data_IF_494750351115
#
_entry.id   IF_494750351115
#
_cell.length_a   1.000
_cell.length_b   1.000
_cell.length_c   1.000
_cell.angle_alpha   90.00
_cell.angle_beta   90.00
_cell.angle_gamma   90.00
#
_symmetry.space_group_name_H-M   'P 1'
#
loop_
_entity.id
_entity.type
_entity.pdbx_description
1 polymer ?
#
# COMPACT_ATOMS: atom_id res chain seq x y z
N UNK A 1 17.93 -10.49 30.19
CA UNK A 1 17.17 -9.49 30.27
C UNK A 1 16.43 -9.44 29.46
N UNK A 2 14.69 -9.92 30.08
CA UNK A 2 13.65 -9.84 29.02
C UNK A 2 13.37 -8.37 28.14
N UNK A 3 13.43 -8.12 26.86
CA UNK A 3 13.00 -7.12 26.14
C UNK A 3 11.72 -6.80 26.54
N UNK A 4 11.35 -6.98 27.70
CA UNK A 4 9.85 -6.51 28.10
C UNK A 4 8.87 -5.16 27.25
N UNK A 5 9.96 -4.45 26.71
CA UNK A 5 9.07 -3.70 25.49
C UNK A 5 8.63 -4.26 24.50
N UNK A 6 9.26 -5.35 23.47
CA UNK A 6 9.01 -5.71 22.62
C UNK A 6 8.04 -6.69 22.49
N UNK A 7 7.29 -7.48 23.58
CA UNK A 7 5.71 -8.10 23.34
C UNK A 7 4.55 -7.08 23.16
N UNK A 8 4.92 -5.48 24.12
CA UNK A 8 3.17 -5.07 23.78
C UNK A 8 3.30 -4.33 22.15
N UNK A 9 4.82 -4.14 21.92
CA UNK A 9 4.69 -3.37 20.77
C UNK A 9 4.56 -4.78 19.54
N UNK A 10 4.65 -5.68 19.37
CA UNK A 10 4.48 -6.97 18.50
C UNK A 10 2.86 -7.51 18.21
N UNK A 11 1.97 -7.53 19.04
CA UNK A 11 0.84 -7.88 19.09
C UNK A 11 -0.43 -6.27 18.48
N UNK A 12 0.39 -5.31 18.36
CA UNK A 12 -0.49 -4.14 17.91
C UNK A 12 -0.37 -3.79 16.70
N UNK A 13 0.95 -4.14 15.49
CA UNK A 13 0.54 -3.87 14.09
C UNK A 13 -0.28 -4.74 13.44
N UNK A 14 -0.89 -6.08 13.60
CA UNK A 14 -1.25 -7.19 13.33
C UNK A 14 -3.00 -6.71 13.82
N UNK A 15 -3.31 -6.03 14.62
CA UNK A 15 -4.25 -5.62 15.46
C UNK A 15 -4.91 -4.18 14.59
N UNK A 16 -4.02 -3.23 14.75
CA UNK A 16 -3.95 -2.23 13.68
C UNK A 16 -4.59 -2.05 12.04
N UNK A 17 -3.64 -3.17 12.19
CA UNK A 17 -3.92 -3.72 10.15
C UNK A 17 -5.27 -4.20 10.04
N UNK A 18 -5.83 -5.13 11.20
CA UNK A 18 -7.35 -6.14 11.06
C UNK A 18 -7.94 -4.62 11.06
N UNK A 19 -7.85 -4.12 12.29
CA UNK A 19 -8.85 -2.76 12.78
C UNK A 19 -9.29 -2.12 11.38
N UNK A 20 -7.81 -1.50 10.33
CA UNK A 20 -8.04 -0.71 9.24
C UNK A 20 -8.59 -1.72 7.99
N UNK A 21 -8.38 -2.86 7.95
CA UNK A 21 -8.98 -4.21 6.95
C UNK A 21 -10.13 -3.89 6.93
N UNK A 22 -10.82 -4.18 8.67
CA UNK A 22 -12.35 -4.31 8.91
C UNK A 22 -12.73 -3.06 8.55
N UNK A 23 -12.35 -1.77 8.89
CA UNK A 23 -12.93 -0.61 8.72
C UNK A 23 -13.42 -0.69 7.41
N UNK A 24 -12.24 -0.97 6.20
CA UNK A 24 -12.43 -0.50 5.01
C UNK A 24 -13.09 -1.56 3.97
N UNK A 25 -13.30 -2.65 4.33
CA UNK A 25 -14.04 -3.94 4.35
C UNK A 25 -15.27 -3.63 4.83
N UNK A 26 -15.72 -2.62 6.35
CA UNK A 26 -17.20 -2.21 6.58
C UNK A 26 -17.54 -1.05 5.38
N UNK A 27 -16.75 -0.45 5.04
CA UNK A 27 -16.86 0.69 4.54
C UNK A 27 -17.29 0.50 3.22
N UNK A 28 -16.80 -0.64 2.52
CA UNK A 28 -17.09 -1.33 1.28
C UNK A 28 -17.93 -1.96 1.11
N UNK A 29 -18.69 -2.39 2.20
CA UNK A 29 -19.99 -2.81 2.23
C UNK A 29 -21.03 -2.02 2.23
N UNK A 30 -20.42 -0.61 3.12
CA UNK A 30 -21.85 0.36 3.48
C UNK A 30 -22.23 1.01 1.78
N UNK A 31 -21.16 1.26 1.20
CA UNK A 31 -21.15 1.47 -0.55
C UNK A 31 -21.76 0.81 -1.11
N UNK A 32 -21.66 -0.76 -1.01
CA UNK A 32 -22.50 -1.49 -1.92
C UNK A 32 -24.09 -1.09 -1.62
N UNK A 33 -24.72 -1.30 -0.11
CA UNK A 33 -25.62 -0.76 0.22
C UNK A 33 -26.01 0.43 -0.17
N UNK A 34 -25.60 1.17 -0.29
CA UNK A 34 -25.77 2.78 -1.53
C UNK A 34 -25.59 2.81 -2.68
N UNK A 35 -26.01 1.60 -3.50
CA UNK A 35 -25.18 1.16 -4.43
C UNK A 35 -24.31 2.04 -5.18
N UNK A 36 -23.29 2.49 -4.71
CA UNK A 36 -22.23 3.09 -4.97
C UNK A 36 -21.01 2.68 -6.20
N UNK A 37 -21.63 0.81 -5.93
CA UNK A 37 -20.72 -0.01 -7.04
C UNK A 37 -21.09 0.21 -8.30
N UNK A 38 -23.05 0.31 -8.29
CA UNK A 38 -23.52 0.28 -9.54
C UNK A 38 -22.94 1.86 -10.17
N UNK A 39 -23.18 2.93 -9.59
CA UNK A 39 -22.60 4.21 -9.76
C UNK A 39 -21.49 4.53 -10.41
N UNK A 40 -20.29 3.69 -9.65
CA UNK A 40 -18.90 3.81 -10.23
C UNK A 40 -18.85 3.16 -11.55
N UNK A 41 -19.56 1.57 -11.65
CA UNK A 41 -19.53 1.18 -13.00
C UNK A 41 -20.23 1.81 -13.89
N UNK A 42 -21.21 2.62 -13.75
CA UNK A 42 -21.79 3.41 -14.76
C UNK A 42 -21.59 4.78 -15.31
N UNK A 43 -20.82 4.94 -14.18
CA UNK A 43 -20.20 6.09 -14.29
C UNK A 43 -18.58 6.21 -15.26
N UNK A 44 -18.17 5.24 -14.58
CA UNK A 44 -16.64 4.76 -15.36
C UNK A 44 -16.65 3.47 -16.11
N UNK A 45 -17.31 4.11 -17.79
CA UNK A 45 -17.32 3.10 -18.77
C UNK A 45 -15.67 2.37 -19.45
N UNK A 46 -14.50 2.92 -19.05
CA UNK A 46 -13.44 2.43 -19.30
C UNK A 46 -12.88 1.92 -18.39
N UNK A 47 -13.81 1.47 -17.24
CA UNK A 47 -13.00 0.74 -16.12
C UNK A 47 -11.62 0.57 -15.33
N UNK A 48 -11.44 2.19 -15.64
CA UNK A 48 -9.70 2.14 -14.42
C UNK A 48 -10.37 2.45 -13.32
N UNK A 49 -11.42 3.16 -12.91
CA UNK A 49 -11.49 2.86 -11.35
C UNK A 49 -11.65 1.54 -11.08
N UNK A 50 -12.02 0.47 -11.67
CA UNK A 50 -12.39 -0.91 -11.30
C UNK A 50 -10.82 -1.40 -11.32
N UNK A 51 -10.22 -1.06 -12.25
CA UNK A 51 -8.67 -1.04 -11.99
C UNK A 51 -7.90 -1.04 -11.03
N UNK A 52 -7.91 0.19 -10.61
CA UNK A 52 -7.45 1.32 -9.03
C UNK A 52 -7.62 0.17 -8.10
N UNK A 53 -9.31 0.40 -7.94
CA UNK A 53 -9.89 -0.76 -6.42
C UNK A 53 -9.38 -2.27 -6.22
N UNK A 54 -9.18 -2.99 -8.00
CA UNK A 54 -8.06 -3.72 -7.00
C UNK A 54 -7.07 -3.79 -6.83
N UNK A 55 -6.31 -3.30 -7.68
CA UNK A 55 -4.37 -2.89 -7.58
C UNK A 55 -4.38 -2.35 -5.46
N UNK A 56 -5.69 -1.77 -5.20
CA UNK A 56 -6.07 -1.42 -3.78
C UNK A 56 -5.94 -2.61 -3.01
N UNK A 57 -6.76 -3.41 -3.30
CA UNK A 57 -7.34 -4.50 -2.69
C UNK A 57 -6.05 -6.11 -2.41
N UNK A 58 -5.40 -5.28 -3.55
CA UNK A 58 -4.12 -6.52 -3.52
C UNK A 58 -2.79 -6.45 -2.82
N UNK A 59 -2.89 -4.83 -3.08
CA UNK A 59 -1.95 -4.05 -2.16
C UNK A 59 -2.19 -4.24 -0.82
N UNK A 60 -3.32 -3.67 -0.23
CA UNK A 60 -4.06 -4.08 1.48
C UNK A 60 -3.91 -5.17 1.49
N UNK A 61 -4.20 -6.87 0.90
CA UNK A 61 -3.66 -7.77 0.96
C UNK A 61 -2.17 -8.04 1.51
N UNK A 62 -1.91 -7.83 0.46
CA UNK A 62 -0.37 -7.89 0.80
C UNK A 62 0.41 -7.22 1.97
N UNK A 63 0.16 -5.75 1.98
CA UNK A 63 0.16 -5.36 3.57
C UNK A 63 0.05 -6.42 4.40
N UNK A 64 -1.31 -6.87 5.21
CA UNK A 64 -1.19 -7.95 5.68
C UNK A 64 -0.56 -8.71 5.97
N UNK A 65 -0.33 -9.98 4.71
CA UNK A 65 0.52 -10.82 4.84
C UNK A 65 2.38 -10.15 5.09
N UNK A 66 2.63 -9.14 4.99
CA UNK A 66 3.80 -8.47 5.11
C UNK A 66 3.88 -8.44 6.80
N UNK A 67 2.75 -7.87 7.27
CA UNK A 67 2.74 -7.45 8.75
C UNK A 67 2.68 -8.53 9.54
N UNK A 68 2.43 -9.67 9.27
CA UNK A 68 2.53 -11.42 9.56
C UNK A 68 4.17 -11.77 9.42
N UNK A 69 4.45 -11.33 8.66
CA UNK A 69 5.90 -11.67 8.70
C UNK A 69 6.55 -10.91 9.40
N UNK A 70 6.90 -9.52 9.51
CA UNK A 70 7.41 -8.62 10.38
C UNK A 70 7.09 -8.98 11.75
N UNK A 71 6.06 -9.55 12.10
CA UNK A 71 6.03 -9.97 13.26
C UNK A 71 6.23 -11.22 13.81
N UNK A 72 5.92 -12.21 12.81
CA UNK A 72 6.66 -13.47 13.10
C UNK A 72 8.80 -13.43 13.24
N UNK A 73 9.15 -12.84 12.10
CA UNK A 73 10.71 -12.07 12.57
C UNK A 73 11.10 -11.95 13.87
N UNK A 74 10.04 -10.91 14.21
CA UNK A 74 10.45 -10.13 15.81
C UNK A 74 9.98 -10.76 16.58
N UNK A 75 9.00 -12.30 16.90
CA UNK A 75 8.83 -13.07 17.70
C UNK A 75 10.22 -13.78 17.84
N UNK A 76 10.57 -14.30 16.93
CA UNK A 76 11.74 -14.98 16.84
C UNK A 76 13.26 -14.51 17.09
N UNK A 77 13.14 -13.23 16.91
CA UNK A 77 14.26 -11.63 17.61
C UNK A 77 14.06 -12.09 19.12
N UNK A 78 13.24 -12.60 19.48
CA UNK A 78 12.64 -12.09 21.17
C UNK A 78 13.30 -13.90 21.75
N UNK A 79 13.31 -14.55 21.13
CA UNK A 79 13.66 -15.67 21.75
C UNK A 79 15.25 -16.20 20.92
N UNK A 80 15.96 -16.14 22.60
CA UNK A 80 17.26 -16.29 22.91
C UNK A 80 17.30 -17.84 23.05
N UNK A 81 18.34 -18.77 22.44
CA UNK A 81 19.31 -18.56 21.14
C UNK A 81 18.45 -18.04 20.15
N UNK A 82 18.89 -17.21 19.33
CA UNK A 82 18.30 -17.11 17.72
C UNK A 82 18.78 -18.58 17.01
N UNK A 83 17.78 -19.04 16.24
CA UNK A 83 18.59 -20.15 15.71
C UNK A 83 18.14 -19.95 14.15
N UNK A 84 16.79 -19.10 13.90
CA UNK A 84 16.49 -18.86 12.77
C UNK A 84 15.52 -17.81 12.50
N UNK A 85 15.37 -17.10 10.65
CA UNK A 85 15.41 -15.66 10.74
C UNK A 85 16.03 -14.91 10.24
N UNK A 86 15.70 -13.88 10.05
CA UNK A 86 16.55 -12.85 9.27
C UNK A 86 17.68 -12.39 10.46
N UNK A 87 17.31 -11.98 12.05
CA UNK A 87 18.05 -12.12 13.40
C UNK A 87 19.51 -12.68 13.58
N UNK A 88 18.58 -14.17 13.53
CA UNK A 88 19.98 -15.07 13.05
C UNK A 88 21.01 -15.36 11.97
N UNK A 89 20.50 -14.67 10.93
CA UNK A 89 21.08 -14.54 9.68
C UNK A 89 22.37 -13.51 9.87
N UNK A 90 21.87 -12.30 10.12
CA UNK A 90 22.17 -11.22 10.45
C UNK A 90 23.82 -11.40 11.54
N UNK A 91 23.19 -12.07 12.61
CA UNK A 91 24.26 -12.31 13.57
C UNK A 91 25.27 -13.08 13.46
N UNK A 92 24.76 -14.44 12.19
CA UNK A 92 26.00 -15.40 11.40
C UNK A 92 26.92 -14.89 11.17
N UNK A 93 26.18 -13.57 9.81
CA UNK A 93 27.08 -13.00 9.16
C UNK A 93 28.01 -11.56 9.59
N UNK A 94 27.29 -11.08 10.85
CA UNK A 94 28.26 -10.21 11.55
C UNK A 94 29.29 -10.76 12.52
N UNK A 95 29.23 -12.10 12.56
CA UNK A 95 30.65 -12.92 13.27
C UNK A 95 31.32 -14.08 12.13
N UNK A 96 31.09 -13.30 11.07
CA UNK A 96 31.97 -13.69 10.11
C UNK A 96 33.37 -12.54 10.17
N UNK A 97 34.92 -13.12 10.32
CA UNK A 97 36.20 -12.46 10.51
C UNK A 97 36.36 -11.24 9.71
N UNK A 98 35.86 -11.56 8.09
CA UNK A 98 35.94 -11.16 7.13
C UNK A 98 35.14 -9.78 6.27
N UNK A 99 34.01 -10.22 6.76
CA UNK A 99 32.41 -9.21 6.62
C UNK A 99 32.42 -7.86 7.65
N UNK A 100 32.40 -7.22 6.76
CA UNK A 100 32.35 -6.07 7.67
C UNK A 100 31.01 -5.79 7.73
N UNK A 101 30.76 -4.96 9.04
CA UNK A 101 29.41 -4.86 9.42
C UNK A 101 28.27 -4.18 8.83
N UNK A 102 28.70 -3.36 7.96
CA UNK A 102 28.08 -2.30 6.88
C UNK A 102 27.41 -3.28 6.18
N UNK A 103 28.57 -4.20 5.41
CA UNK A 103 27.66 -5.19 4.57
C UNK A 103 26.68 -6.22 5.18
N UNK A 104 26.66 -6.73 6.55
CA UNK A 104 25.72 -7.38 7.52
C UNK A 104 24.44 -6.82 7.52
N UNK A 105 24.53 -5.04 8.09
CA UNK A 105 23.57 -4.42 8.15
C UNK A 105 22.95 -4.40 6.81
N UNK A 106 23.39 -4.22 5.39
CA UNK A 106 22.95 -4.18 4.45
C UNK A 106 21.79 -5.20 3.88
N UNK A 107 22.67 -6.36 4.12
CA UNK A 107 21.48 -7.40 4.10
C UNK A 107 20.31 -7.43 4.85
N UNK A 108 20.74 -7.41 5.88
CA UNK A 108 19.31 -7.24 6.67
C UNK A 108 17.94 -6.11 6.13
N UNK A 109 18.76 -4.84 5.79
CA UNK A 109 17.76 -3.75 5.36
C UNK A 109 17.21 -4.19 3.94
N UNK A 110 17.46 -5.13 3.39
CA UNK A 110 17.20 -5.66 1.68
C UNK A 110 15.82 -6.70 2.19
N UNK A 111 16.59 -7.33 3.00
CA UNK A 111 15.48 -8.53 3.73
C UNK A 111 14.26 -7.69 4.57
N UNK A 112 14.59 -6.60 4.86
CA UNK A 112 12.85 -6.05 5.35
C UNK A 112 12.46 -5.17 4.69
N UNK A 113 12.97 -4.73 4.31
CA UNK A 113 13.26 -3.69 3.10
C UNK A 113 12.43 -2.98 1.69
N UNK A 114 13.41 -4.22 1.15
CA UNK A 114 13.22 -4.66 -0.07
C UNK A 114 12.10 -4.75 -1.20
N UNK A 115 11.37 -5.76 -0.36
CA UNK A 115 9.69 -5.53 -0.84
C UNK A 115 9.30 -4.69 -0.55
N UNK A 116 8.91 -3.73 0.37
CA UNK A 116 8.62 -2.13 0.33
C UNK A 116 8.96 -1.27 -0.79
N UNK A 117 10.22 -1.51 -1.55
CA UNK A 117 10.46 -0.22 -2.13
C UNK A 117 9.15 -0.88 -3.77
N UNK A 118 8.66 -2.27 -4.35
CA UNK A 118 7.95 -2.47 -5.45
C UNK A 118 6.42 -2.16 -4.47
N UNK A 119 6.19 -2.11 -3.37
CA UNK A 119 4.63 -1.74 -3.15
C UNK A 119 4.48 -0.52 -3.04
N UNK A 120 5.59 0.88 -2.44
CA UNK A 120 5.55 2.04 -2.99
C UNK A 120 5.18 2.43 -4.00
N UNK A 121 6.03 1.99 -5.03
CA UNK A 121 6.05 1.74 -6.42
C UNK A 121 4.56 1.49 -6.94
N UNK A 122 3.94 0.65 -6.42
CA UNK A 122 2.09 0.14 -6.94
C UNK A 122 1.33 1.15 -5.98
N UNK A 123 1.87 2.05 -4.96
CA UNK A 123 0.91 2.74 -4.13
C UNK A 123 0.95 4.36 -5.29
N UNK A 124 2.08 4.13 -6.28
CA UNK A 124 2.53 5.61 -7.05
C UNK A 124 1.94 5.48 -8.20
N UNK A 125 1.34 3.96 -8.82
CA UNK A 125 0.33 3.99 -10.33
C UNK A 125 -1.02 3.93 -9.58
N UNK A 126 -1.20 3.86 -8.47
CA UNK A 126 -2.60 4.25 -8.35
C UNK A 126 -3.24 5.93 -8.47
N UNK A 127 -2.33 6.50 -8.05
CA UNK A 127 -2.13 7.92 -8.53
C UNK A 127 -2.19 8.07 -9.98
N UNK A 128 -1.09 7.79 -10.50
CA UNK A 128 -0.93 7.72 -12.16
C UNK A 128 -2.12 6.93 -12.86
N UNK A 129 -2.92 6.23 -12.64
CA UNK A 129 -4.33 5.60 -12.75
C UNK A 129 -5.10 6.84 -12.70
N UNK A 130 -5.47 7.23 -11.71
CA UNK A 130 -6.29 8.27 -11.82
C UNK A 130 -6.27 9.58 -12.13
N UNK A 131 -4.79 9.94 -12.49
CA UNK A 131 -4.50 10.96 -13.55
C UNK A 131 -4.49 10.59 -14.74
N UNK A 132 -4.33 8.86 -15.42
CA UNK A 132 -4.71 8.68 -16.41
C UNK A 132 -6.17 8.80 -16.90
N UNK A 133 -7.42 8.21 -16.31
CA UNK A 133 -8.78 8.36 -16.46
C UNK A 133 -9.33 9.80 -16.51
N UNK A 134 -8.75 10.42 -15.61
CA UNK A 134 -8.47 12.13 -15.71
C UNK A 134 -8.50 12.50 -17.31
N UNK A 135 -6.86 12.18 -17.61
CA UNK A 135 -6.77 12.61 -19.08
C UNK A 135 -7.96 11.87 -20.24
N UNK A 136 -8.50 10.63 -20.03
CA UNK A 136 -9.27 10.02 -21.03
C UNK A 136 -10.51 10.49 -21.00
N UNK A 137 -10.97 10.86 -19.65
CA UNK A 137 -12.37 11.36 -19.25
C UNK A 137 -12.36 12.88 -19.99
N UNK A 138 -11.65 13.63 -20.20
CA UNK A 138 -11.40 14.98 -20.93
C UNK A 138 -11.36 14.29 -22.03
N UNK A 139 -10.50 13.77 -22.37
CA UNK A 139 -10.66 13.43 -23.90
C UNK A 139 -11.95 13.00 -24.99
N UNK A 140 -12.41 12.01 -24.24
CA UNK A 140 -13.86 11.92 -24.50
C UNK A 140 -15.12 13.16 -24.40
N UNK A 141 -14.64 14.30 -23.59
CA UNK A 141 -15.36 15.35 -23.56
C UNK A 141 -15.03 15.86 -24.84
N UNK A 142 -13.66 16.30 -25.10
CA UNK A 142 -13.07 17.41 -26.33
C UNK A 142 -13.53 16.37 -27.88
N UNK A 143 -13.42 15.07 -27.66
CA UNK A 143 -13.95 14.69 -29.18
C UNK A 143 -15.56 15.23 -29.08
N UNK A 144 -16.66 14.65 -28.13
CA UNK A 144 -17.56 15.26 -28.28
C UNK A 144 -18.20 16.56 -28.59
N UNK A 145 -17.57 17.57 -28.20
CA UNK A 145 -17.64 18.83 -28.41
C UNK A 145 -17.42 18.87 -29.78
N UNK A 146 -16.07 18.83 -30.51
CA UNK A 146 -15.95 18.93 -31.83
C UNK A 146 -16.94 18.08 -32.93
N UNK A 147 -17.44 17.25 -32.24
CA UNK A 147 -18.67 16.39 -33.29
C UNK A 147 -19.98 17.38 -33.24
N UNK A 148 -19.90 18.26 -32.58
CA UNK A 148 -21.47 18.83 -32.57
C UNK A 148 -21.21 20.06 -33.92
N UNK A 149 -22.55 20.08 -34.74
CA UNK A 149 -22.75 20.08 -36.09
C UNK A 149 -23.77 21.51 -36.02
N UNK A 150 -24.67 21.68 -35.18
CA UNK A 150 -25.95 22.02 -34.97
C UNK A 150 -26.32 22.71 -33.62
N UNK A 151 -26.67 23.67 -33.53
CA UNK A 151 -27.38 23.86 -32.13
C UNK A 151 -28.86 23.37 -31.81
N UNK A 152 -29.50 22.57 -32.42
CA UNK A 152 -30.78 21.41 -32.40
C UNK A 152 -30.91 21.81 -31.04
N UNK A 153 -32.54 21.57 -30.12
CA UNK A 153 -32.23 21.41 -28.74
C UNK A 153 -31.94 19.78 -28.81
N UNK A 154 -32.12 18.97 -29.31
CA UNK A 154 -31.67 17.23 -29.48
C UNK A 154 -30.64 17.00 -29.31
N UNK A 155 -29.74 17.73 -29.98
CA UNK A 155 -28.04 17.58 -29.44
C UNK A 155 -27.93 18.41 -28.82
N UNK A 156 -28.23 19.22 -28.06
CA UNK A 156 -27.73 19.91 -27.24
C UNK A 156 -27.92 19.35 -25.73
N UNK A 157 -29.37 18.65 -25.58
CA UNK A 157 -29.02 17.64 -24.35
C UNK A 157 -28.41 16.59 -24.48
N UNK A 158 -28.25 15.68 -26.25
CA UNK A 158 -27.40 15.06 -25.98
C UNK A 158 -25.61 15.41 -25.27
N UNK A 159 -25.22 16.45 -26.23
CA UNK A 159 -24.74 17.40 -25.77
C UNK A 159 -23.89 17.09 -24.17
N UNK A 160 -25.05 17.83 -23.57
CA UNK A 160 -24.59 17.69 -21.62
C UNK A 160 -24.77 16.44 -21.28
N UNK A 161 -25.34 15.41 -21.34
CA UNK A 161 -25.30 14.42 -21.47
C UNK A 161 -23.56 13.59 -21.47
N UNK A 162 -23.35 13.66 -22.64
CA UNK A 162 -21.94 13.52 -23.09
C UNK A 162 -20.77 13.85 -22.39
N UNK A 163 -21.33 15.46 -22.07
CA UNK A 163 -20.03 16.20 -21.39
C UNK A 163 -20.05 16.00 -19.84
N UNK A 164 -21.27 15.55 -19.25
CA UNK A 164 -21.65 15.01 -17.93
C UNK A 164 -21.18 13.90 -17.72
N UNK A 165 -21.21 12.83 -18.39
CA UNK A 165 -20.35 11.33 -18.65
C UNK A 165 -18.95 11.49 -18.45
N UNK A 166 -18.34 12.60 -19.32
CA UNK A 166 -17.12 12.72 -19.67
C UNK A 166 -16.31 13.65 -18.64
N UNK A 167 -16.74 14.28 -17.53
CA UNK A 167 -16.74 14.72 -16.40
C UNK A 167 -16.35 13.83 -15.48
N UNK A 168 -17.85 13.28 -15.34
CA UNK A 168 -17.95 12.08 -14.00
C UNK A 168 -16.54 11.23 -14.05
N UNK A 169 -16.20 10.65 -15.88
CA UNK A 169 -14.74 9.60 -15.70
C UNK A 169 -13.94 10.48 -15.16
N UNK A 170 -13.22 11.75 -15.60
CA UNK A 170 -12.10 12.34 -14.77
C UNK A 170 -12.26 12.70 -13.65
N UNK A 171 -13.99 13.39 -13.45
CA UNK A 171 -13.32 13.06 -11.48
C UNK A 171 -13.59 11.96 -10.77
N UNK A 172 -14.20 11.18 -10.97
CA UNK A 172 -14.06 9.80 -10.34
C UNK A 172 -13.09 8.99 -10.31
N UNK A 173 -12.65 8.94 -11.20
CA UNK A 173 -11.10 8.04 -11.26
C UNK A 173 -10.30 8.68 -10.79
N UNK A 174 -9.99 9.51 -10.63
CA UNK A 174 -9.37 10.60 -10.02
C UNK A 174 -9.15 10.52 -8.37
N UNK A 175 -10.50 10.88 -8.08
CA UNK A 175 -11.17 10.80 -6.31
C UNK A 175 -10.66 9.59 -5.50
N UNK A 176 -10.90 8.45 -6.57
CA UNK A 176 -10.69 6.99 -6.38
C UNK A 176 -9.43 6.47 -6.22
N UNK A 177 -8.68 6.82 -7.18
CA UNK A 177 -7.08 6.88 -7.65
C UNK A 177 -6.25 7.67 -6.00
N UNK A 178 -6.63 8.97 -5.93
CA UNK A 178 -5.97 9.73 -4.75
C UNK A 178 -6.50 9.15 -3.09
N UNK A 179 -7.68 8.33 -3.27
CA UNK A 179 -8.15 7.87 -1.72
C UNK A 179 -7.75 6.56 -1.73
N UNK A 180 -7.36 5.12 -2.65
CA UNK A 180 -7.04 4.44 -2.33
C UNK A 180 -5.24 4.70 -2.45
N UNK A 181 -4.71 5.80 -2.97
CA UNK A 181 -3.15 6.61 -2.86
C UNK A 181 -3.10 6.73 -1.34
N UNK A 182 -3.29 7.18 -0.92
CA UNK A 182 -3.14 8.00 0.54
C UNK A 182 -3.46 6.85 1.49
N UNK A 183 -4.35 6.04 1.20
CA UNK A 183 -4.86 4.54 2.63
C UNK A 183 -3.79 3.32 2.49
N UNK A 184 -3.15 3.64 1.26
CA UNK A 184 -2.30 2.72 1.16
C UNK A 184 -0.72 3.01 1.51
N UNK A 185 -0.65 4.22 1.22
CA UNK A 185 0.63 5.05 1.50
C UNK A 185 0.20 5.05 2.94
N UNK A 186 -0.33 5.45 3.61
CA UNK A 186 -0.69 5.18 5.62
C UNK A 186 -0.34 3.88 5.87
N UNK A 187 -0.87 2.66 4.79
CA UNK A 187 -0.07 1.40 5.66
C UNK A 187 1.17 1.08 5.46
N UNK A 188 1.96 1.52 4.14
CA UNK A 188 3.05 1.09 3.92
C UNK A 188 4.20 2.05 4.87
N UNK A 189 3.72 3.65 5.88
CA UNK A 189 4.67 4.10 6.41
C UNK A 189 4.24 3.42 7.76
N UNK A 190 2.95 2.96 8.17
CA UNK A 190 3.21 1.85 9.33
C UNK A 190 4.24 0.70 9.00
N UNK A 191 4.02 0.15 7.67
CA UNK A 191 5.23 -1.18 8.17
C UNK A 191 6.78 -0.80 7.88
N UNK A 192 6.60 0.66 7.48
CA UNK A 192 8.07 0.65 7.18
C UNK A 192 8.54 0.98 8.63
N UNK A 193 8.04 1.58 9.33
CA UNK A 193 8.21 2.34 11.18
C UNK A 193 8.59 1.07 12.02
N UNK A 194 7.59 -0.01 11.51
CA UNK A 194 7.49 -1.26 12.16
C UNK A 194 9.43 -2.13 11.68
N UNK A 195 9.38 -2.39 10.43
CA UNK A 195 10.50 -2.21 9.86
C UNK A 195 12.04 -1.79 10.64
N UNK A 196 11.65 -0.88 10.68
CA UNK A 196 12.97 0.07 11.16
C UNK A 196 13.26 -0.20 12.45
N UNK A 197 12.26 -0.06 13.41
CA UNK A 197 12.31 -0.40 14.90
C UNK A 197 12.64 -2.10 14.98
N UNK A 198 12.48 -3.06 14.07
CA UNK A 198 12.93 -4.34 14.04
C UNK A 198 14.46 -4.45 13.74
N UNK A 199 14.74 -3.87 12.70
CA UNK A 199 16.14 -3.46 12.67
C UNK A 199 17.28 -2.86 13.58
N UNK A 200 16.23 -1.72 14.08
CA UNK A 200 17.18 -1.27 15.97
C UNK A 200 17.37 -2.18 16.49
N UNK A 201 15.85 -3.04 16.71
CA UNK A 201 16.59 -3.68 18.04
C UNK A 201 17.32 -5.28 17.60
N UNK A 202 17.88 -5.32 16.15
CA UNK A 202 18.69 -6.42 15.81
C UNK A 202 19.92 -5.94 15.80
N UNK A 203 20.23 -4.60 15.35
CA UNK A 203 21.58 -4.19 15.41
C UNK A 203 21.85 -3.98 16.92
N UNK A 204 21.30 -3.42 18.23
CA UNK A 204 21.51 -3.39 19.18
C UNK A 204 22.16 -5.09 19.89
N UNK A 205 21.22 -6.08 19.83
CA UNK A 205 21.83 -7.10 20.04
C UNK A 205 22.62 -7.24 19.32
N UNK A 206 23.47 -7.11 18.19
CA UNK A 206 24.57 -7.40 17.11
C UNK A 206 25.68 -6.74 18.27
N UNK A 207 25.32 -5.71 18.19
CA UNK A 207 26.25 -4.55 19.70
C UNK A 207 26.48 -5.31 20.88
N UNK A 208 25.68 -5.72 21.28
CA UNK A 208 26.16 -6.60 22.84
C UNK A 208 26.90 -7.44 22.58
N UNK A 209 26.52 -8.31 21.71
CA UNK A 209 27.40 -9.53 21.54
C UNK A 209 28.66 -9.28 21.24
N UNK A 210 28.90 -8.21 20.12
CA UNK A 210 30.44 -8.32 19.86
C UNK A 210 31.53 -7.47 21.21
N UNK A 211 31.04 -6.98 22.09
CA UNK A 211 31.02 -6.49 23.41
C UNK A 211 31.42 -7.43 24.30
N UNK A 212 30.58 -8.45 24.25
CA UNK A 212 31.33 -9.89 24.81
C UNK A 212 32.27 -10.69 24.66
N UNK A 213 32.47 -10.60 23.21
CA UNK A 213 33.52 -11.41 22.19
C UNK A 213 34.74 -10.88 22.83
#
# INVERSE_FOLDING_TARGET
MKIAGATRASEALWFEWLALAGALGFATWLLGLRGVWALLLSADPTGITFVIVVVFAGSTLWCGARTRELERQRRMAATMPLRDGWGAEYLRTLALPLVDATAALDLLLELTHGPHATAWWVNGIQLKLGLLGKVIGFSILALTIGQVRSFDPAESQELLRSLTSGLGVALLTTMVGLVGNILLGLQLTRLDRYADGLVADLQRLGIEQRGKA
#
